data_IF_039838146879
#
_entry.id   IF_039838146879
#
_cell.length_a   1.000
_cell.length_b   1.000
_cell.length_c   1.000
_cell.angle_alpha   90.00
_cell.angle_beta   90.00
_cell.angle_gamma   90.00
#
_symmetry.space_group_name_H-M   'P 1'
#
loop_
_entity.id
_entity.type
_entity.pdbx_description
1 polymer ?
#
# COMPACT_ATOMS: atom_id res chain seq x y z
N UNK A 1 12.30 11.25 -17.22
CA UNK A 1 11.48 10.17 -16.72
C UNK A 1 11.81 9.18 -17.66
N UNK A 2 12.66 7.83 -18.01
CA UNK A 2 12.67 6.74 -18.45
C UNK A 2 11.46 6.11 -18.62
N UNK A 3 10.76 6.31 -19.85
CA UNK A 3 9.50 6.10 -20.21
C UNK A 3 9.45 4.00 -19.62
N UNK A 4 8.11 3.85 -18.80
CA UNK A 4 8.18 2.46 -18.23
C UNK A 4 7.74 1.51 -19.78
N UNK A 5 8.88 1.52 -20.27
CA UNK A 5 8.90 0.57 -21.88
C UNK A 5 8.99 -0.71 -20.97
N UNK A 6 10.07 -1.15 -19.53
CA UNK A 6 10.50 -2.16 -19.08
C UNK A 6 9.03 -2.69 -18.60
N UNK A 7 7.95 -2.32 -18.04
CA UNK A 7 6.93 -2.90 -17.86
C UNK A 7 5.96 -3.35 -19.09
N UNK A 8 5.57 -4.47 -18.29
CA UNK A 8 4.67 -5.24 -19.73
C UNK A 8 3.34 -4.71 -19.55
N UNK A 9 2.43 -4.22 -20.71
CA UNK A 9 0.93 -4.00 -20.67
C UNK A 9 0.43 -3.96 -19.39
N UNK A 10 0.05 -5.58 -18.99
CA UNK A 10 -1.44 -5.75 -18.18
C UNK A 10 -0.24 -5.13 -16.65
N UNK A 11 1.39 -5.05 -16.33
CA UNK A 11 1.74 -4.58 -15.06
C UNK A 11 1.54 -3.11 -15.18
N UNK A 12 1.92 -2.73 -16.25
CA UNK A 12 1.76 -1.21 -16.59
C UNK A 12 0.51 -0.50 -16.12
N UNK A 13 -0.90 -1.22 -16.77
CA UNK A 13 -2.69 -1.14 -16.13
C UNK A 13 -2.82 -1.49 -14.67
N UNK A 14 -2.34 -2.60 -14.09
CA UNK A 14 -2.33 -3.24 -12.42
C UNK A 14 -1.56 -1.67 -11.97
N UNK A 15 -0.46 -1.46 -12.03
CA UNK A 15 0.06 0.01 -11.46
C UNK A 15 -0.69 0.86 -11.61
N UNK A 16 -1.41 1.29 -12.99
CA UNK A 16 -2.23 2.98 -12.93
C UNK A 16 -3.63 2.81 -12.36
N UNK A 17 -4.06 1.41 -12.13
CA UNK A 17 -4.86 0.88 -11.11
C UNK A 17 -5.13 1.08 -10.10
N UNK A 18 -3.87 0.52 -9.17
CA UNK A 18 -3.52 0.53 -7.88
C UNK A 18 -3.36 2.21 -7.39
N UNK A 19 -2.63 2.48 -8.41
CA UNK A 19 -2.39 4.52 -7.83
C UNK A 19 -3.33 4.96 -7.87
N UNK A 20 -4.69 4.83 -8.66
CA UNK A 20 -5.85 5.40 -8.49
C UNK A 20 -6.56 4.41 -7.28
N UNK A 21 -5.85 3.71 -6.96
CA UNK A 21 -6.85 3.16 -5.57
C UNK A 21 -6.41 3.73 -4.33
N UNK A 22 -4.92 4.08 -4.63
CA UNK A 22 -4.39 4.63 -3.44
C UNK A 22 -4.59 6.04 -3.05
N UNK A 23 -4.98 6.52 -4.22
CA UNK A 23 -5.37 8.12 -4.13
C UNK A 23 -6.95 8.01 -3.26
N UNK A 24 -7.90 7.08 -3.79
CA UNK A 24 -9.11 7.09 -2.98
C UNK A 24 -8.61 6.91 -1.97
N UNK A 25 -7.94 5.63 -1.33
CA UNK A 25 -7.63 5.48 0.32
C UNK A 25 -7.24 6.48 1.37
N UNK A 26 -6.33 7.27 0.57
CA UNK A 26 -6.27 8.55 1.02
C UNK A 26 -7.21 9.53 1.01
N UNK A 27 -8.24 9.95 0.06
CA UNK A 27 -9.05 10.35 0.41
C UNK A 27 -10.07 10.23 1.17
N UNK A 28 -10.52 9.05 1.33
CA UNK A 28 -11.45 8.60 2.08
C UNK A 28 -10.73 8.52 3.78
N UNK A 29 -9.62 8.42 4.00
CA UNK A 29 -9.12 8.44 5.31
C UNK A 29 -8.75 9.71 5.98
N UNK A 30 -8.90 11.49 4.82
CA UNK A 30 -9.08 12.35 5.19
C UNK A 30 -10.05 12.87 5.51
N UNK A 31 -11.42 12.56 4.40
CA UNK A 31 -12.42 12.65 4.69
C UNK A 31 -12.96 12.26 6.12
N UNK A 32 -12.60 10.62 6.34
CA UNK A 32 -13.41 9.97 7.87
C UNK A 32 -12.38 10.48 8.83
N UNK A 33 -11.61 10.88 8.88
CA UNK A 33 -10.89 11.76 9.87
C UNK A 33 -11.17 13.28 10.36
N UNK A 34 -11.54 13.23 9.81
CA UNK A 34 -12.11 14.97 9.23
C UNK A 34 -13.94 15.02 10.19
N UNK A 35 -14.15 14.04 8.96
CA UNK A 35 -15.93 13.90 10.05
C UNK A 35 -15.89 13.16 11.79
N UNK A 36 -15.19 12.54 12.13
CA UNK A 36 -14.82 12.24 13.26
C UNK A 36 -13.95 13.34 14.39
N UNK A 37 -13.55 14.70 13.63
CA UNK A 37 -13.41 15.75 14.09
C UNK A 37 -11.52 16.23 14.77
N UNK A 38 -10.66 15.21 14.02
CA UNK A 38 -9.63 14.52 13.99
C UNK A 38 -9.14 15.49 12.97
N UNK A 39 -7.20 15.39 12.78
CA UNK A 39 -6.51 16.41 11.78
C UNK A 39 -6.12 15.26 11.17
N UNK A 40 -6.13 15.32 9.60
CA UNK A 40 -5.30 14.34 8.40
C UNK A 40 -3.60 14.68 8.80
N UNK A 41 -3.27 13.28 8.65
CA UNK A 41 -1.52 13.46 8.53
C UNK A 41 -1.35 14.18 7.42
N UNK A 42 -0.26 15.45 7.04
CA UNK A 42 0.41 15.91 5.98
C UNK A 42 0.54 14.87 5.10
N UNK A 43 0.71 15.48 3.66
CA UNK A 43 1.36 14.99 2.88
C UNK A 43 2.96 14.70 3.12
N UNK A 44 3.22 13.72 2.68
CA UNK A 44 4.66 12.86 2.58
C UNK A 44 5.13 13.58 1.21
N UNK A 45 7.01 13.57 1.50
CA UNK A 45 7.27 13.18 0.65
C UNK A 45 8.29 12.09 0.41
N UNK A 46 8.07 11.25 -0.95
CA UNK A 46 8.69 10.44 -1.14
C UNK A 46 9.38 10.32 -2.15
N UNK A 47 10.43 9.27 -2.18
CA UNK A 47 11.89 8.89 -2.74
C UNK A 47 11.80 7.16 -2.79
N UNK A 48 12.22 6.74 -4.36
CA UNK A 48 12.49 5.48 -4.63
C UNK A 48 13.40 5.01 -5.16
N UNK A 49 13.88 3.96 -4.85
CA UNK A 49 15.22 3.72 -5.30
C UNK A 49 15.46 3.41 -6.54
N UNK A 50 16.16 4.07 -7.21
CA UNK A 50 16.45 3.71 -9.01
C UNK A 50 16.22 2.26 -9.59
N UNK A 51 17.04 1.26 -8.40
CA UNK A 51 16.80 0.10 -8.80
C UNK A 51 15.51 -0.73 -8.55
N UNK A 52 14.50 -0.33 -8.51
CA UNK A 52 12.91 -0.76 -8.56
C UNK A 52 12.23 -0.51 -10.16
N UNK A 53 12.51 0.23 -10.84
CA UNK A 53 12.17 0.83 -12.15
C UNK A 53 13.40 0.03 -13.38
N UNK A 54 14.10 -1.25 -12.99
CA UNK A 54 14.84 -1.57 -13.93
C UNK A 54 14.37 -3.01 -14.72
N UNK A 55 13.02 -3.68 -14.29
CA UNK A 55 12.28 -4.81 -14.62
C UNK A 55 11.07 -4.79 -14.07
N UNK A 56 10.15 -5.61 -14.73
CA UNK A 56 8.77 -6.11 -14.13
C UNK A 56 8.51 -6.33 -12.66
N UNK A 57 9.64 -7.55 -12.79
CA UNK A 57 10.22 -8.42 -11.89
C UNK A 57 10.24 -7.39 -10.42
N UNK A 58 11.35 -6.58 -10.44
CA UNK A 58 11.76 -5.44 -9.69
C UNK A 58 10.75 -4.88 -8.74
N UNK A 59 9.77 -4.12 -10.07
CA UNK A 59 8.48 -3.47 -9.72
C UNK A 59 7.66 -3.72 -9.21
N UNK A 60 7.31 -4.74 -9.82
CA UNK A 60 6.21 -5.71 -9.21
C UNK A 60 6.36 -5.94 -7.40
N UNK A 61 7.99 -6.41 -7.47
CA UNK A 61 8.33 -6.89 -5.81
C UNK A 61 8.43 -6.12 -4.75
N UNK A 62 9.12 -4.77 -5.44
CA UNK A 62 8.76 -3.18 -4.89
C UNK A 62 7.21 -3.07 -4.44
N UNK A 63 6.05 -2.86 -5.22
CA UNK A 63 5.22 -2.61 -4.72
C UNK A 63 4.29 -3.30 -3.69
N UNK A 64 4.71 -5.13 -4.50
CA UNK A 64 4.36 -6.26 -3.21
C UNK A 64 4.96 -5.81 -1.91
N UNK A 65 6.21 -5.13 -1.61
CA UNK A 65 6.65 -4.72 -0.33
C UNK A 65 5.94 -3.53 0.26
N UNK A 66 5.48 -2.22 -0.66
CA UNK A 66 4.93 -1.70 -0.29
C UNK A 66 3.33 -1.83 0.43
N UNK A 67 2.72 -2.07 -0.31
CA UNK A 67 1.17 -3.16 -0.02
C UNK A 67 1.64 -3.75 1.34
N UNK A 68 2.46 -5.17 1.49
CA UNK A 68 2.60 -5.62 2.86
C UNK A 68 2.69 -4.41 3.86
N UNK A 69 3.59 -3.70 3.97
CA UNK A 69 3.66 -2.54 5.10
C UNK A 69 2.09 -1.90 5.32
N UNK A 70 1.46 -1.40 4.14
CA UNK A 70 0.17 -1.46 4.28
C UNK A 70 -1.18 -2.00 5.00
N UNK A 71 -1.27 -3.76 4.23
CA UNK A 71 -1.52 -4.77 4.66
C UNK A 71 -1.25 -4.51 6.80
N UNK A 72 -0.17 -4.93 6.83
CA UNK A 72 0.76 -4.93 8.58
C UNK A 72 -0.07 -3.77 9.06
N UNK A 73 0.09 -2.06 8.47
CA UNK A 73 -0.27 -1.02 9.06
C UNK A 73 -1.83 -1.11 9.35
N UNK A 74 -2.81 -1.53 8.43
CA UNK A 74 -3.92 -1.68 8.73
C UNK A 74 -4.38 -2.77 9.85
N UNK A 75 -4.15 -4.00 9.75
CA UNK A 75 -3.85 -4.87 10.47
C UNK A 75 -3.78 -4.77 12.09
N UNK A 76 -2.73 -3.93 11.77
CA UNK A 76 -2.26 -3.97 13.43
C UNK A 76 -3.13 -2.67 13.84
N UNK A 77 -3.49 -1.41 13.32
CA UNK A 77 -4.26 -0.51 13.62
C UNK A 77 -5.77 -0.52 13.86
N UNK A 78 -6.40 -1.53 13.25
CA UNK A 78 -7.80 -1.35 12.97
C UNK A 78 -8.40 -1.72 14.81
N UNK A 79 -7.63 -2.48 15.05
CA UNK A 79 -8.35 -2.74 16.81
C UNK A 79 -8.43 -1.64 17.62
N UNK A 80 -7.29 -0.86 17.60
CA UNK A 80 -7.39 0.43 18.25
C UNK A 80 -8.03 1.45 17.94
N UNK A 81 -8.86 1.52 16.42
CA UNK A 81 -10.07 2.61 15.93
C UNK A 81 -11.17 2.32 16.64
N UNK A 82 -11.50 3.58 17.59
CA UNK A 82 -12.82 3.19 18.29
C UNK A 82 -13.52 4.00 17.60
N UNK A 83 -13.52 4.60 16.81
CA UNK A 83 -14.70 5.71 15.58
C UNK A 83 -14.86 4.34 14.54
N UNK A 84 -16.49 3.78 14.31
CA UNK A 84 -16.74 3.03 14.04
C UNK A 84 -16.78 2.65 12.60
N UNK A 85 -16.87 4.13 12.23
CA UNK A 85 -17.12 4.33 10.48
C UNK A 85 -15.23 4.50 10.34
N UNK A 86 -14.37 5.21 10.66
CA UNK A 86 -13.19 4.95 10.48
C UNK A 86 -12.87 3.91 10.70
N UNK A 87 -13.44 2.83 11.62
CA UNK A 87 -13.01 1.27 11.62
C UNK A 87 -12.76 0.95 10.30
N UNK A 88 -14.28 1.03 9.63
CA UNK A 88 -14.91 0.11 8.78
C UNK A 88 -14.23 0.95 7.39
N UNK A 89 -13.37 2.18 7.15
CA UNK A 89 -13.11 2.42 6.25
C UNK A 89 -11.92 1.90 5.97
N UNK A 90 -10.77 1.80 6.95
CA UNK A 90 -9.35 1.24 7.91
C UNK A 90 -9.58 -0.63 7.15
N UNK A 91 -10.41 -0.79 7.40
CA UNK A 91 -10.95 -2.66 7.27
C UNK A 91 -11.27 -2.69 5.69
N UNK A 92 -12.02 -1.94 4.86
CA UNK A 92 -12.21 -2.28 3.95
C UNK A 92 -10.90 -1.41 2.93
N UNK A 93 -9.85 -0.89 3.49
CA UNK A 93 -8.81 -0.59 2.77
C UNK A 93 -7.96 -1.34 2.62
N UNK A 94 -7.41 -2.41 3.73
CA UNK A 94 -6.96 -3.39 4.19
C UNK A 94 -7.37 -4.54 3.21
N UNK A 95 -8.88 -4.56 3.05
CA UNK A 95 -8.96 -5.84 1.84
C UNK A 95 -8.61 -5.36 0.77
N UNK A 96 -8.32 -4.17 0.17
CA UNK A 96 -8.02 -3.54 -1.17
C UNK A 96 -6.18 -3.86 -1.16
N UNK A 97 -5.52 -3.37 -0.17
CA UNK A 97 -4.13 -4.06 -0.02
C UNK A 97 -3.94 -5.30 -0.44
N UNK A 98 -4.95 -6.48 0.05
CA UNK A 98 -4.57 -7.43 -0.09
C UNK A 98 -4.54 -8.31 -1.24
N UNK A 99 -5.75 -7.26 -1.74
CA UNK A 99 -5.65 -7.82 -3.53
C UNK A 99 -4.57 -6.93 -4.38
N UNK A 100 -4.40 -6.30 -4.08
CA UNK A 100 -2.90 -5.25 -4.66
C UNK A 100 -1.92 -6.16 -4.68
N UNK A 101 -1.81 -7.13 -3.09
CA UNK A 101 -0.61 -7.30 -3.16
C UNK A 101 -0.46 -8.98 -3.56
N UNK A 102 -1.80 -9.27 -3.97
CA UNK A 102 -1.61 -11.18 -4.77
C UNK A 102 -1.68 -10.66 -5.79
N UNK A 103 -2.44 -9.22 -6.75
CA UNK A 103 -2.27 -9.15 -8.00
C UNK A 103 -0.11 -9.20 -8.86
N UNK A 104 0.43 -8.58 -7.87
CA UNK A 104 1.78 -7.96 -8.12
C UNK A 104 2.30 -9.44 -7.67
N UNK A 105 2.23 -10.06 -6.90
CA UNK A 105 3.00 -11.01 -6.85
C UNK A 105 2.66 -12.46 -8.06
N UNK A 106 1.33 -12.44 -8.66
CA UNK A 106 1.24 -12.93 -10.06
C UNK A 106 1.95 -12.72 -10.87
N UNK A 107 1.80 -11.35 -11.22
CA UNK A 107 2.56 -11.12 -12.51
C UNK A 107 4.05 -10.50 -12.08
N UNK A 108 4.83 -10.71 -11.05
CA UNK A 108 5.66 -10.69 -10.34
C UNK A 108 6.25 -12.21 -10.66
N UNK A 109 5.45 -13.18 -10.90
CA UNK A 109 5.86 -14.47 -10.96
C UNK A 109 6.31 -15.13 -9.75
N UNK A 110 5.50 -14.62 -8.88
CA UNK A 110 5.68 -15.12 -7.45
C UNK A 110 4.39 -16.38 -7.05
N UNK A 111 4.14 -16.95 -5.98
CA UNK A 111 3.39 -17.04 -5.05
C UNK A 111 2.29 -16.22 -4.91
N UNK A 112 1.21 -16.57 -5.25
CA UNK A 112 -0.03 -15.54 -5.03
C UNK A 112 -0.34 -15.28 -3.75
N UNK A 113 -0.46 -16.22 -2.58
CA UNK A 113 -0.59 -15.95 -1.32
C UNK A 113 0.45 -17.25 -0.52
N UNK A 114 1.44 -16.08 -0.08
CA UNK A 114 2.56 -16.77 0.74
C UNK A 114 2.52 -17.33 1.90
N UNK A 115 1.10 -17.01 2.29
CA UNK A 115 0.78 -17.24 3.89
C UNK A 115 -0.56 -17.32 4.11
N UNK A 116 -0.57 -17.69 5.38
CA UNK A 116 -2.43 -18.36 5.72
C UNK A 116 -3.13 -17.19 6.44
N UNK A 117 -2.32 -16.39 6.82
CA UNK A 117 -2.86 -14.97 7.84
C UNK A 117 -1.57 -13.89 7.47
N UNK A 118 -2.34 -13.08 7.66
CA UNK A 118 -1.49 -11.58 7.24
C UNK A 118 -0.61 -11.17 8.71
N UNK A 119 0.13 -10.52 8.71
CA UNK A 119 1.09 -10.27 10.10
C UNK A 119 0.59 -8.57 10.06
N UNK A 120 0.00 -8.28 11.37
CA UNK A 120 0.11 -6.84 11.98
C UNK A 120 1.02 -6.72 12.58
N UNK A 121 1.41 -5.23 11.86
CA UNK A 121 2.74 -4.05 12.74
C UNK A 121 2.06 -3.06 13.75
N UNK A 122 3.52 -2.91 14.06
CA UNK A 122 3.21 -1.73 15.66
C UNK A 122 3.52 -0.66 14.73
N UNK A 123 3.06 0.70 14.96
CA UNK A 123 3.54 1.82 14.60
C UNK A 123 4.88 1.97 14.11
N UNK A 124 5.79 1.68 15.35
CA UNK A 124 7.41 1.83 15.23
C UNK A 124 7.83 0.88 14.17
N UNK A 125 7.21 -0.33 13.80
CA UNK A 125 7.84 -1.23 12.70
C UNK A 125 7.52 -0.65 11.15
N UNK A 126 6.15 -0.25 11.10
CA UNK A 126 5.63 0.49 9.77
C UNK A 126 6.59 1.49 9.68
N UNK A 127 6.67 2.09 10.46
CA UNK A 127 7.51 3.77 10.52
C UNK A 127 8.95 3.47 10.28
N UNK A 128 9.71 2.39 10.60
CA UNK A 128 11.37 1.90 10.30
C UNK A 128 11.15 1.21 8.46
N UNK A 129 9.85 0.70 8.53
CA UNK A 129 10.17 0.19 6.91
C UNK A 129 9.76 1.00 6.00
N UNK A 130 9.00 2.13 6.33
CA UNK A 130 8.60 3.04 5.18
C UNK A 130 9.84 4.16 5.10
N UNK A 131 10.70 4.68 6.50
CA UNK A 131 12.03 4.95 6.72
C UNK A 131 13.09 5.58 5.47
N UNK A 132 13.54 4.38 4.88
CA UNK A 132 14.29 4.55 3.25
C UNK A 132 13.54 5.39 2.46
N UNK A 133 11.99 5.17 2.09
CA UNK A 133 11.43 6.14 1.33
C UNK A 133 10.67 7.44 1.59
N UNK A 134 11.20 7.82 3.10
CA UNK A 134 10.91 9.51 3.08
C UNK A 134 11.68 10.43 3.25
N UNK A 135 11.57 11.42 2.29
CA UNK A 135 12.69 12.52 2.28
C UNK A 135 12.27 13.84 1.74
#
# INVERSE_FOLDING_TARGET
>A
QQARVYLSPRLLQTAVEIGANELAHVQTLEQAIIAAGGTPAPVGVYRFPNNVFVSPVAYAWFGYTLEEIGIGAYLGAVGQIQNADLRKAAASIYGSEVRHAGVLRSLGGFTFAPRYFETALTVPQVQGLIAPYLG
#
